data_IF_259192679032
#
_entry.id   IF_259192679032
#
_cell.length_a   1.000
_cell.length_b   1.000
_cell.length_c   1.000
_cell.angle_alpha   90.00
_cell.angle_beta   90.00
_cell.angle_gamma   90.00
#
_symmetry.space_group_name_H-M   'P 1'
#
loop_
_entity.id
_entity.type
_entity.pdbx_description
1 polymer ?
#
# COMPACT_ATOMS: atom_id res chain seq x y z
N UNK A 1 -3.61 8.31 -22.46
CA UNK A 1 -3.88 6.87 -21.49
C UNK A 1 -3.00 7.50 -20.60
N UNK A 2 -2.95 7.30 -19.34
CA UNK A 2 -1.53 7.18 -18.38
C UNK A 2 -0.92 6.38 -18.40
N UNK A 3 0.09 6.43 -18.26
CA UNK A 3 1.28 5.60 -17.84
C UNK A 3 1.50 5.31 -16.82
N UNK A 4 1.12 3.39 -16.50
CA UNK A 4 1.43 2.92 -15.30
C UNK A 4 2.02 3.48 -14.53
N UNK A 5 3.45 3.72 -14.62
CA UNK A 5 4.61 3.93 -13.84
C UNK A 5 4.76 5.66 -13.50
N UNK A 6 3.61 6.57 -13.45
CA UNK A 6 3.09 7.35 -13.04
C UNK A 6 1.58 6.85 -12.16
N UNK A 7 1.34 6.09 -11.82
CA UNK A 7 0.41 5.55 -10.53
C UNK A 7 1.00 4.64 -9.15
N UNK A 8 2.28 3.49 -10.06
CA UNK A 8 2.98 2.70 -9.40
C UNK A 8 3.90 2.69 -9.69
N UNK A 9 4.90 1.88 -8.75
CA UNK A 9 6.40 1.54 -9.23
C UNK A 9 6.24 -0.17 -8.42
N UNK A 10 6.77 -1.12 -8.93
CA UNK A 10 7.07 -2.49 -8.74
C UNK A 10 8.77 -1.67 -8.02
N UNK A 11 8.86 -3.00 -6.99
CA UNK A 11 10.43 -2.37 -6.25
C UNK A 11 11.29 -3.60 -6.27
N UNK A 12 12.27 -3.69 -7.08
CA UNK A 12 13.07 -5.06 -7.10
C UNK A 12 13.95 -5.22 -6.06
N UNK A 13 12.93 -5.78 -4.62
CA UNK A 13 13.50 -6.44 -3.82
C UNK A 13 12.29 -8.02 -3.44
N UNK A 14 12.45 -8.76 -3.11
CA UNK A 14 11.29 -9.24 -1.63
C UNK A 14 11.70 -9.03 -0.30
N UNK A 15 10.44 -9.02 0.04
CA UNK A 15 10.02 -9.30 1.65
C UNK A 15 10.80 -9.92 2.24
N UNK A 16 11.59 -10.04 2.97
CA UNK A 16 12.16 -11.03 4.09
C UNK A 16 10.86 -11.15 5.83
N UNK A 17 9.99 -10.21 5.76
CA UNK A 17 8.91 -10.54 6.86
C UNK A 17 8.03 -10.74 6.69
N UNK A 18 7.50 -11.63 5.84
CA UNK A 18 6.25 -12.16 5.55
C UNK A 18 5.89 -12.76 6.60
N UNK A 19 6.56 -14.22 6.97
CA UNK A 19 6.10 -14.88 8.28
C UNK A 19 5.61 -14.41 9.56
N UNK A 20 6.34 -12.74 9.77
CA UNK A 20 6.53 -12.43 10.92
C UNK A 20 4.82 -11.23 10.62
N UNK A 21 4.67 -10.96 9.53
CA UNK A 21 3.66 -10.32 9.09
C UNK A 21 2.27 -10.74 9.45
N UNK A 22 2.72 -12.52 9.07
CA UNK A 22 1.35 -13.20 8.97
C UNK A 22 1.00 -13.98 10.25
N UNK A 23 2.08 -13.96 10.89
CA UNK A 23 1.89 -14.06 12.75
C UNK A 23 0.84 -13.14 13.22
N UNK A 24 1.39 -11.41 12.98
CA UNK A 24 0.68 -10.69 13.67
C UNK A 24 -0.67 -10.32 13.10
N UNK A 25 -0.66 -10.92 11.38
CA UNK A 25 -1.93 -10.88 10.97
C UNK A 25 -3.62 -11.68 11.71
N UNK A 26 -2.45 -13.04 11.88
CA UNK A 26 -3.56 -14.09 12.47
C UNK A 26 -3.66 -14.15 14.26
N UNK A 27 -2.90 -13.30 14.57
CA UNK A 27 -3.08 -12.78 16.44
C UNK A 27 -4.14 -12.80 16.79
N UNK A 28 -4.64 -13.17 18.07
CA UNK A 28 -5.66 -12.78 18.72
C UNK A 28 -6.56 -11.11 19.04
N UNK A 29 -5.02 -10.58 18.61
CA UNK A 29 -5.79 -9.10 18.82
C UNK A 29 -6.31 -8.48 17.54
N UNK A 30 -7.81 -7.92 17.98
CA UNK A 30 -8.48 -7.51 16.87
C UNK A 30 -8.03 -6.03 16.32
N UNK A 31 -8.46 -6.06 14.98
CA UNK A 31 -8.49 -5.09 13.63
C UNK A 31 -9.16 -3.87 14.57
N UNK A 32 -8.45 -2.99 14.54
CA UNK A 32 -9.20 -1.55 14.74
C UNK A 32 -9.88 -0.60 13.82
N UNK A 33 -11.13 -1.20 13.67
CA UNK A 33 -11.97 -0.61 12.40
C UNK A 33 -11.91 0.40 11.96
N UNK A 34 -11.82 0.98 10.70
CA UNK A 34 -11.94 2.60 10.25
C UNK A 34 -13.08 2.48 9.27
N UNK A 35 -14.09 3.07 9.25
CA UNK A 35 -14.76 3.40 8.45
C UNK A 35 -15.40 1.70 7.29
N UNK A 36 -14.68 1.38 6.29
CA UNK A 36 -14.45 0.55 5.41
C UNK A 36 -13.01 -0.42 5.47
N UNK A 37 -12.25 -0.10 6.46
CA UNK A 37 -11.22 -0.98 6.20
C UNK A 37 -10.94 -0.84 8.02
N UNK A 38 -10.05 -2.14 8.50
CA UNK A 38 -9.42 -2.46 9.59
C UNK A 38 -7.74 -2.24 9.79
N UNK A 39 -7.50 -2.04 10.48
CA UNK A 39 -6.12 -1.45 10.77
C UNK A 39 -5.45 -2.65 11.77
N UNK A 40 -4.29 -3.17 12.09
CA UNK A 40 -3.38 -3.92 12.60
C UNK A 40 -2.04 -3.35 12.77
N UNK A 41 -1.08 -2.79 13.82
CA UNK A 41 -0.22 -1.94 13.32
C UNK A 41 1.03 -2.88 13.61
N UNK A 42 1.72 -3.03 12.74
CA UNK A 42 3.55 -3.59 13.00
C UNK A 42 4.50 -2.91 13.71
N UNK A 43 5.01 -3.67 14.80
CA UNK A 43 5.81 -3.00 15.62
C UNK A 43 7.23 -2.55 14.78
N UNK A 44 8.11 -1.60 15.29
CA UNK A 44 9.14 -1.28 14.49
C UNK A 44 10.38 -2.30 14.83
N UNK A 45 10.66 -2.72 15.77
CA UNK A 45 11.51 -4.10 15.76
C UNK A 45 11.33 -5.06 14.80
N UNK A 46 9.47 -5.55 13.97
CA UNK A 46 9.25 -6.32 12.99
C UNK A 46 9.90 -5.72 11.83
N UNK A 47 9.21 -4.90 11.36
CA UNK A 47 9.73 -4.23 9.98
C UNK A 47 11.17 -4.24 9.90
N UNK A 48 11.77 -3.35 10.74
CA UNK A 48 12.98 -2.83 10.95
C UNK A 48 14.13 -4.42 10.22
N UNK A 49 14.08 -5.45 10.55
CA UNK A 49 14.24 -6.90 10.16
C UNK A 49 14.21 -7.13 8.61
N UNK A 50 13.72 -6.32 7.82
CA UNK A 50 13.64 -6.51 6.48
C UNK A 50 14.62 -4.99 6.11
N UNK A 51 15.76 -5.68 5.43
CA UNK A 51 16.83 -4.70 5.24
C UNK A 51 16.68 -3.56 4.09
N UNK A 52 15.48 -3.67 3.20
CA UNK A 52 15.42 -2.87 2.42
C UNK A 52 13.89 -1.64 2.96
N UNK A 53 12.87 -2.17 4.14
CA UNK A 53 12.77 -1.28 5.04
C UNK A 53 13.55 -0.56 6.18
N UNK A 54 14.76 -0.97 6.76
CA UNK A 54 15.67 -0.74 7.35
C UNK A 54 15.70 0.31 6.70
N UNK A 55 16.56 0.47 5.47
CA UNK A 55 17.05 1.62 4.48
C UNK A 55 16.34 2.26 3.99
N UNK A 56 15.17 1.97 3.56
CA UNK A 56 14.11 3.06 3.52
C UNK A 56 14.15 4.32 5.12
N UNK A 57 13.72 3.98 6.08
CA UNK A 57 13.20 4.18 7.11
C UNK A 57 14.62 5.21 7.45
N UNK A 58 15.42 4.31 7.46
CA UNK A 58 17.09 6.05 7.62
C UNK A 58 16.90 6.69 6.98
N UNK A 59 16.14 6.76 5.94
CA UNK A 59 16.09 8.06 5.23
C UNK A 59 14.74 9.44 5.56
N UNK A 60 13.75 8.06 5.18
CA UNK A 60 12.43 8.71 5.66
C UNK A 60 11.51 8.16 6.69
N UNK A 61 11.08 8.39 7.78
CA UNK A 61 10.61 7.89 9.03
C UNK A 61 9.16 7.48 8.68
N UNK A 62 8.77 6.39 9.09
CA UNK A 62 7.53 6.05 8.85
C UNK A 62 6.72 5.09 9.70
N UNK A 63 5.24 4.85 9.73
CA UNK A 63 4.95 4.02 10.63
C UNK A 63 4.23 2.71 9.74
N UNK A 64 3.78 1.50 10.35
CA UNK A 64 3.65 0.69 9.62
C UNK A 64 2.06 -0.36 10.39
N UNK A 65 2.00 -1.08 8.73
CA UNK A 65 0.14 -1.35 9.30
C UNK A 65 0.06 -3.02 8.23
N UNK A 66 -0.95 -3.27 9.22
CA UNK A 66 -1.95 -4.56 8.48
C UNK A 66 -3.09 -3.54 8.28
N UNK A 67 -3.29 -3.28 7.10
CA UNK A 67 -4.84 -2.66 6.47
C UNK A 67 -5.79 -4.43 5.79
N UNK A 68 -6.50 -4.46 5.94
CA UNK A 68 -8.08 -5.59 6.25
C UNK A 68 -8.99 -4.82 5.27
N UNK A 69 -9.27 -5.28 4.18
CA UNK A 69 -10.67 -4.92 3.60
C UNK A 69 -11.26 -5.97 3.55
N UNK A 70 -12.26 -6.13 4.28
CA UNK A 70 -12.94 -7.52 4.30
C UNK A 70 -13.89 -8.01 2.97
N UNK A 71 -14.69 -9.53 2.60
CA UNK A 71 -14.58 -10.09 1.68
C UNK A 71 -16.24 -9.22 1.09
N UNK A 72 -15.90 -9.02 -0.20
CA UNK A 72 -17.67 -8.21 -0.93
C UNK A 72 -17.29 -6.67 -0.75
N UNK A 73 -16.55 -6.24 -0.11
CA UNK A 73 -16.29 -5.09 0.67
C UNK A 73 -15.27 -3.85 -0.55
N UNK A 74 -15.92 -2.49 -1.18
CA UNK A 74 -15.01 -1.81 -1.85
C UNK A 74 -14.69 -0.95 -0.86
N UNK A 75 -13.49 -0.29 -0.87
CA UNK A 75 -12.80 1.01 -0.82
C UNK A 75 -12.31 1.76 -1.90
N UNK A 76 -13.72 2.84 -2.26
CA UNK A 76 -14.17 3.54 -2.79
C UNK A 76 -13.46 4.44 -3.40
N UNK A 77 -13.11 5.14 -4.85
CA UNK A 77 -12.33 5.99 -5.47
C UNK A 77 -12.06 7.36 -4.70
N UNK A 78 -10.91 7.07 -4.14
CA UNK A 78 -9.99 8.51 -3.32
C UNK A 78 -8.65 9.23 -3.91
N UNK A 79 -8.12 9.99 -3.69
CA UNK A 79 -6.87 10.54 -3.44
C UNK A 79 -6.72 10.52 -1.70
N UNK A 80 -5.70 10.18 -1.32
CA UNK A 80 -5.48 10.39 0.22
C UNK A 80 -5.20 12.05 0.89
N UNK A 81 -5.54 12.30 1.52
CA UNK A 81 -5.62 13.24 2.21
C UNK A 81 -4.05 13.82 2.49
N UNK A 82 -3.59 12.99 3.23
CA UNK A 82 -2.13 13.13 4.15
C UNK A 82 -1.12 13.01 3.09
N UNK A 83 -0.89 11.55 2.55
CA UNK A 83 0.00 10.94 2.07
C UNK A 83 -0.09 11.18 0.34
N UNK A 84 1.32 11.86 0.23
CA UNK A 84 2.16 11.79 -1.44
C UNK A 84 2.21 10.34 -2.01
N UNK A 85 2.52 9.73 -1.12
CA UNK A 85 2.92 8.03 -1.72
C UNK A 85 2.48 7.14 -0.36
N UNK A 86 2.58 5.70 -0.15
CA UNK A 86 2.55 4.70 0.11
C UNK A 86 3.16 3.51 -0.10
N UNK A 87 3.76 2.93 0.20
CA UNK A 87 4.81 1.55 -0.15
C UNK A 87 3.72 0.58 0.11
N UNK A 88 3.28 -0.26 -0.52
CA UNK A 88 2.48 -1.38 -0.18
C UNK A 88 2.78 -3.05 -0.70
N UNK A 89 2.39 -4.04 0.03
CA UNK A 89 2.57 -5.19 -0.11
C UNK A 89 1.71 -6.37 0.07
N UNK A 90 1.09 -7.03 -0.92
CA UNK A 90 -0.21 -7.92 -0.77
C UNK A 90 0.45 -9.07 -0.09
N UNK A 91 -0.09 -9.31 1.64
CA UNK A 91 0.14 -10.21 2.00
C UNK A 91 -1.13 -11.69 1.88
N UNK A 92 -2.04 -11.20 1.95
CA UNK A 92 -2.99 -12.17 1.59
C UNK A 92 -4.43 -11.53 1.06
N UNK A 93 -4.96 -12.01 -0.38
CA UNK A 93 -6.28 -11.56 -1.27
C UNK A 93 -5.83 -11.86 -2.56
N UNK A 94 -6.45 -12.80 -2.59
CA UNK A 94 -7.29 -13.08 -4.11
C UNK A 94 -8.25 -12.51 -4.91
N UNK A 95 -8.77 -12.51 -5.49
CA UNK A 95 -9.88 -11.38 -6.53
C UNK A 95 -10.10 -10.48 -5.81
N UNK A 96 -9.37 -9.82 -5.45
CA UNK A 96 -9.26 -8.22 -5.01
C UNK A 96 -8.31 -7.13 -6.35
N UNK A 97 -8.81 -5.91 -6.69
CA UNK A 97 -8.61 -5.07 -7.23
C UNK A 97 -7.84 -3.95 -6.94
N UNK A 98 -6.91 -3.49 -7.12
CA UNK A 98 -6.53 -2.22 -7.11
C UNK A 98 -6.32 -1.66 -8.00
N UNK A 99 -7.38 0.02 -8.28
CA UNK A 99 -7.32 0.30 -9.30
C UNK A 99 -6.83 1.41 -9.42
N UNK A 100 -6.16 2.08 -10.74
CA UNK A 100 -6.35 3.77 -10.49
C UNK A 100 -7.01 4.47 -12.07
N UNK A 101 -7.42 5.53 -11.47
CA UNK A 101 -8.07 6.02 -12.56
C UNK A 101 -7.39 6.57 -13.96
N UNK A 102 -8.09 6.02 -14.93
CA UNK A 102 -7.06 6.79 -16.38
C UNK A 102 -7.03 8.22 -16.63
N UNK A 103 -8.39 8.43 -16.23
CA UNK A 103 -8.83 9.78 -16.27
C UNK A 103 -9.22 10.69 -15.12
N UNK A 104 -10.24 11.96 -15.21
CA UNK A 104 -10.73 12.59 -13.90
C UNK A 104 -12.04 11.81 -13.64
N UNK A 105 -11.97 11.37 -12.44
CA UNK A 105 -13.31 10.84 -11.86
C UNK A 105 -14.51 11.03 -12.58
N UNK A 106 -14.90 12.58 -12.82
CA UNK A 106 -16.02 12.48 -13.85
C UNK A 106 -16.22 12.22 -14.85
N UNK A 107 -15.23 11.28 -15.54
CA UNK A 107 -15.32 10.79 -16.87
C UNK A 107 -14.61 9.46 -17.00
N UNK A 108 -14.45 8.67 -15.40
CA UNK A 108 -13.63 7.78 -15.83
C UNK A 108 -13.81 6.66 -16.62
N UNK A 109 -13.77 6.08 -17.99
CA UNK A 109 -14.32 5.24 -19.00
C UNK A 109 -13.18 3.90 -18.74
N UNK A 110 -11.60 4.22 -18.44
CA UNK A 110 -10.78 3.37 -18.28
C UNK A 110 -10.31 3.19 -16.78
N UNK A 111 -9.26 2.42 -16.17
CA UNK A 111 -8.46 2.22 -15.32
C UNK A 111 -7.13 1.40 -15.59
N UNK A 112 -6.02 1.46 -14.37
CA UNK A 112 -5.33 0.91 -14.24
C UNK A 112 -4.98 0.61 -13.62
N UNK A 113 -4.87 -1.31 -13.44
CA UNK A 113 -5.12 -2.25 -12.49
C UNK A 113 -3.54 -2.55 -12.23
N UNK A 114 -3.09 -2.62 -10.58
CA UNK A 114 -2.05 -2.94 -9.91
C UNK A 114 -2.14 -4.53 -9.58
N UNK A 115 -1.35 -5.56 -10.15
CA UNK A 115 -1.23 -6.89 -10.29
C UNK A 115 -0.08 -6.86 -9.02
N UNK A 116 -0.55 -7.14 -7.70
CA UNK A 116 0.42 -7.63 -6.71
C UNK A 116 1.34 -8.83 -7.02
N UNK A 117 2.55 -9.10 -6.76
CA UNK A 117 3.54 -10.42 -6.86
C UNK A 117 3.54 -10.80 -5.91
N UNK A 118 3.56 -11.77 -5.26
CA UNK A 118 4.07 -12.53 -4.14
C UNK A 118 5.31 -11.77 -3.49
N UNK A 119 5.17 -11.34 -2.29
CA UNK A 119 6.61 -10.94 -0.96
C UNK A 119 7.26 -9.54 -2.05
N UNK A 120 6.57 -9.08 -2.67
CA UNK A 120 6.81 -7.81 -3.57
C UNK A 120 6.13 -6.49 -3.21
N UNK A 121 7.41 -4.96 -2.96
CA UNK A 121 6.95 -3.76 -2.75
C UNK A 121 6.27 -3.47 -3.74
N UNK A 122 5.32 -2.37 -3.67
CA UNK A 122 4.88 -1.24 -4.90
C UNK A 122 4.79 0.11 -3.81
N UNK A 123 5.40 0.80 -4.76
CA UNK A 123 5.24 2.11 -4.31
C UNK A 123 4.35 2.89 -5.00
N UNK A 124 3.37 3.50 -4.46
CA UNK A 124 1.94 3.72 -5.03
C UNK A 124 2.07 5.12 -5.05
N UNK A 125 1.21 6.31 -5.83
CA UNK A 125 1.33 7.34 -6.05
C UNK A 125 -0.18 7.89 -5.43
N UNK A 126 0.04 7.84 -4.23
CA UNK A 126 -1.86 7.91 -3.53
C UNK A 126 -2.37 9.62 -3.86
N UNK A 127 -1.84 10.33 -4.65
CA UNK A 127 -2.23 11.73 -5.34
C UNK A 127 -3.12 11.27 -6.39
N UNK A 128 -3.15 9.90 -7.19
CA UNK A 128 -3.54 9.64 -8.46
C UNK A 128 -4.64 8.82 -7.57
N UNK A 129 -6.36 9.06 -8.51
CA UNK A 129 -7.48 8.55 -8.01
C UNK A 129 -7.31 7.09 -8.04
N UNK A 130 -7.63 6.29 -6.51
CA UNK A 130 -7.73 4.77 -6.67
C UNK A 130 -8.67 4.38 -6.21
N UNK A 131 -8.80 2.84 -6.24
CA UNK A 131 -9.92 2.26 -5.40
C UNK A 131 -9.73 0.80 -5.40
N UNK A 132 -9.95 0.45 -4.11
CA UNK A 132 -9.98 -1.10 -4.06
C UNK A 132 -11.03 -1.89 -3.94
N UNK A 133 -11.30 -2.99 -4.83
CA UNK A 133 -12.07 -3.96 -5.38
C UNK A 133 -12.18 -5.25 -4.76
N UNK A 134 -12.61 -5.66 -3.14
CA UNK A 134 -12.72 -7.42 -2.77
C UNK A 134 -13.81 -7.94 -3.29
N UNK A 135 -13.34 -8.71 -4.27
CA UNK A 135 -14.39 -9.95 -4.79
C UNK A 135 -14.06 -11.53 -3.87
N UNK A 136 -13.17 -11.68 -3.40
CA UNK A 136 -12.50 -12.82 -2.74
C UNK A 136 -12.96 -12.39 -1.00
N UNK A 137 -12.04 -13.54 -0.06
CA UNK A 137 -11.73 -13.62 0.75
C UNK A 137 -11.50 -11.93 1.64
N UNK A 138 -11.41 -12.34 3.13
CA UNK A 138 -10.77 -10.86 3.24
C UNK A 138 -9.13 -10.56 2.88
N UNK A 139 -9.13 -9.73 2.57
CA UNK A 139 -7.11 -8.74 1.98
C UNK A 139 -7.07 -8.22 3.14
N UNK A 140 -5.61 -8.89 3.05
CA UNK A 140 -4.51 -8.45 4.08
C UNK A 140 -3.48 -7.63 3.21
N UNK A 141 -3.26 -6.22 3.64
CA UNK A 141 -1.79 -5.62 2.69
C UNK A 141 -1.32 -5.22 3.99
N UNK A 142 0.30 -5.32 4.10
CA UNK A 142 1.55 -4.18 4.60
C UNK A 142 1.42 -3.40 4.09
N UNK A 143 1.00 -1.57 4.50
CA UNK A 143 1.39 -0.59 4.13
C UNK A 143 1.76 0.10 4.71
N UNK A 144 3.03 1.05 4.84
CA UNK A 144 3.50 2.22 5.64
C UNK A 144 2.86 3.77 5.02
N UNK A 145 3.33 4.50 6.34
CA UNK A 145 2.49 5.79 5.89
C UNK A 145 3.72 6.77 6.43
N UNK A 146 3.99 7.53 5.50
CA UNK A 146 5.38 8.37 5.88
C UNK A 146 5.09 9.50 7.23
N UNK A 147 6.31 9.41 7.85
CA UNK A 147 5.85 11.09 8.66
C UNK A 147 5.88 12.57 8.26
N UNK A 148 6.51 12.17 6.48
CA UNK A 148 6.23 13.51 5.93
C UNK A 148 5.15 13.53 4.98
N UNK A 149 4.24 14.68 5.31
CA UNK A 149 3.14 15.13 4.36
C UNK A 149 3.13 15.16 2.88
N UNK A 150 2.18 15.01 1.82
CA UNK A 150 2.27 15.00 0.82
C UNK A 150 2.82 16.17 -0.46
N UNK A 151 3.32 17.56 0.82
CA UNK A 151 3.77 18.63 0.74
C UNK A 151 5.37 18.66 0.96
N UNK A 152 5.64 17.55 1.64
CA UNK A 152 6.71 17.65 2.30
C UNK A 152 8.03 16.45 1.34
N UNK A 153 7.09 15.35 1.04
CA UNK A 153 7.40 14.08 0.33
C UNK A 153 6.00 13.48 -0.75
N UNK A 154 6.53 13.25 -1.95
CA UNK A 154 5.79 12.85 -2.94
C UNK A 154 6.17 11.36 -3.89
N UNK A 155 5.36 11.24 -4.52
CA UNK A 155 5.89 9.84 -5.36
C UNK A 155 6.76 9.59 -5.92
N UNK A 156 7.64 11.20 -6.61
CA UNK A 156 8.42 11.36 -7.25
C UNK A 156 9.86 11.94 -6.41
N UNK A 157 9.74 12.05 -5.75
CA UNK A 157 10.48 12.19 -4.11
C UNK A 157 11.10 10.89 -3.49
N UNK A 158 10.13 9.73 -3.85
CA UNK A 158 10.57 8.57 -3.24
C UNK A 158 11.41 8.01 -4.60
N UNK A 159 10.17 8.01 -5.88
CA UNK A 159 11.20 7.11 -7.42
C UNK A 159 12.43 7.84 -7.05
N UNK A 160 13.29 8.66 -6.70
CA UNK A 160 14.35 9.22 -7.21
C UNK A 160 15.46 8.53 -5.87
N UNK A 161 14.82 8.75 -4.86
CA UNK A 161 15.31 7.88 -3.32
C UNK A 161 15.59 6.59 -3.82
N UNK A 162 14.86 5.86 -4.39
CA UNK A 162 14.96 4.51 -4.17
C UNK A 162 15.25 3.75 -5.77
N UNK A 163 15.91 5.20 -6.74
CA UNK A 163 16.23 4.48 -7.95
C UNK A 163 17.83 5.05 -8.14
N UNK A 164 18.26 5.49 -6.69
CA UNK A 164 19.79 6.12 -6.40
C UNK A 164 20.73 4.64 -5.81
#
# INVERSE_FOLDING_TARGET
MINPGYCYKEIDCKSSIMDDLLLIADNSEPFVEYFNFGIKFVPKDVFLKDSFLKSLHDKHTFNAAILLIRSKNIYNWHIDDNRGASLNMMIRGDNSHCLFSNEPLEVVNSFIELEYKPSTYYLLNTQRHHSVINFGEDRLMFSIEFDEDKNSLDYYDLLTTLGS
#
